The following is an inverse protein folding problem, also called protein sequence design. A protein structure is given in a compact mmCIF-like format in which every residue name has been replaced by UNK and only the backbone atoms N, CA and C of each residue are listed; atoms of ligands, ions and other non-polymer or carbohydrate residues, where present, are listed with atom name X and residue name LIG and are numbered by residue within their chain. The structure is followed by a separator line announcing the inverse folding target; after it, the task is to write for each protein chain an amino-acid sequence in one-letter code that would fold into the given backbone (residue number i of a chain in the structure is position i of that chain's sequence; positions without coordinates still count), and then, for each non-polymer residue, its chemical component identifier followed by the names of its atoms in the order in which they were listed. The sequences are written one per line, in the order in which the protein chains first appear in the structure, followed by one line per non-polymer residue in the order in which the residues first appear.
data_IF_123770512156
#
_entry.id   IF_123770512156
#
_cell.length_a   1.000
_cell.length_b   1.000
_cell.length_c   1.000
_cell.angle_alpha   90.00
_cell.angle_beta   90.00
_cell.angle_gamma   90.00
#
_symmetry.space_group_name_H-M   'P 1'
#
loop_
_entity.id
_entity.type
_entity.pdbx_description
1 polymer ?
#
# COMPACT_ATOMS: atom_id res chain seq x y z
N UNK A 1 14.39 19.17 6.61
CA UNK A 1 13.91 17.89 5.83
C UNK A 1 15.28 17.47 5.90
N UNK A 2 15.38 16.27 5.66
CA UNK A 2 16.64 15.39 5.77
C UNK A 2 16.86 15.17 4.07
N UNK A 3 18.07 15.30 3.56
CA UNK A 3 19.09 15.29 2.47
C UNK A 3 17.47 13.96 1.93
N UNK A 4 17.39 12.94 2.23
CA UNK A 4 16.78 12.12 1.80
C UNK A 4 15.26 11.85 1.40
N UNK A 5 14.86 13.20 1.83
CA UNK A 5 12.94 13.39 1.89
C UNK A 5 12.87 13.96 0.76
N UNK A 6 13.96 14.93 0.52
CA UNK A 6 14.20 15.50 -1.01
C UNK A 6 14.63 14.98 -1.90
N UNK A 7 15.41 13.68 -2.15
CA UNK A 7 15.85 12.94 -2.92
C UNK A 7 14.95 12.08 -3.35
N UNK A 8 13.57 11.56 -2.20
CA UNK A 8 12.78 10.13 -2.40
C UNK A 8 11.48 11.06 -3.02
N UNK A 9 11.30 12.36 -3.16
CA UNK A 9 10.09 12.99 -3.77
C UNK A 9 10.75 14.15 -4.72
N UNK A 10 11.52 13.89 -5.10
CA UNK A 10 12.38 14.31 -6.58
C UNK A 10 12.21 13.15 -6.93
N UNK A 11 12.80 11.93 -6.93
CA UNK A 11 12.77 10.78 -7.82
C UNK A 11 11.28 10.13 -7.90
N UNK A 12 10.03 10.94 -6.96
CA UNK A 12 8.85 10.28 -7.37
C UNK A 12 8.27 11.16 -8.12
N UNK A 13 8.62 12.61 -8.34
CA UNK A 13 8.59 13.54 -9.27
C UNK A 13 8.85 13.32 -10.96
N UNK A 14 10.00 12.61 -10.68
CA UNK A 14 10.59 12.20 -11.84
C UNK A 14 9.72 10.77 -12.34
N UNK A 15 10.16 9.71 -11.97
CA UNK A 15 9.20 8.50 -12.29
C UNK A 15 7.57 8.66 -12.60
N UNK A 16 6.48 9.55 -11.95
CA UNK A 16 5.47 10.10 -12.76
C UNK A 16 5.51 10.32 -13.65
N UNK A 17 6.55 11.84 -13.26
CA UNK A 17 6.98 12.84 -14.68
C UNK A 17 7.23 12.00 -16.59
N UNK A 18 7.96 11.27 -15.90
CA UNK A 18 8.14 10.13 -17.04
C UNK A 18 7.07 8.89 -17.41
N UNK A 19 6.30 8.38 -16.37
CA UNK A 19 4.85 7.60 -16.22
C UNK A 19 4.15 8.57 -17.79
N UNK A 20 4.06 9.72 -17.59
CA UNK A 20 3.26 10.59 -17.81
C UNK A 20 3.60 11.12 -19.23
N UNK A 21 4.78 11.40 -19.30
CA UNK A 21 5.59 11.55 -21.16
C UNK A 21 5.62 10.37 -22.06
N UNK A 22 5.97 9.00 -21.35
CA UNK A 22 5.76 7.76 -22.46
C UNK A 22 4.40 7.65 -22.33
N UNK A 23 3.55 7.02 -21.39
CA UNK A 23 2.48 6.53 -20.80
C UNK A 23 1.51 7.38 -21.84
N UNK A 24 1.40 8.33 -22.00
CA UNK A 24 -0.03 9.07 -22.20
C UNK A 24 0.05 8.91 -23.58
N UNK A 25 1.32 9.38 -24.80
CA UNK A 25 1.39 9.18 -25.88
C UNK A 25 1.36 7.83 -26.21
N UNK A 26 1.70 6.49 -26.23
CA UNK A 26 1.60 5.11 -25.99
C UNK A 26 0.15 5.09 -25.64
N UNK A 27 -0.39 5.43 -24.82
CA UNK A 27 -2.08 5.22 -24.57
C UNK A 27 -2.91 5.53 -25.93
N UNK A 28 -2.57 6.71 -26.14
CA UNK A 28 -3.16 7.74 -27.49
C UNK A 28 -3.27 6.69 -28.89
N UNK A 29 -1.74 6.25 -29.03
CA UNK A 29 -1.45 5.86 -29.86
C UNK A 29 -1.24 4.05 -30.09
N UNK A 30 -1.49 3.39 -28.99
CA UNK A 30 -1.76 1.99 -28.87
C UNK A 30 -3.14 1.58 -27.55
N UNK A 31 -3.56 1.96 -27.91
CA UNK A 31 -4.99 1.87 -26.77
C UNK A 31 -5.59 0.58 -27.06
N UNK A 32 -5.59 -0.08 -28.20
CA UNK A 32 -5.83 -1.75 -28.73
C UNK A 32 -4.57 -2.53 -27.98
N UNK A 33 -3.92 -2.05 -27.98
CA UNK A 33 -2.50 -3.32 -27.69
C UNK A 33 -2.79 -3.82 -26.43
N UNK A 34 -3.11 -5.00 -26.19
CA UNK A 34 -3.27 -5.67 -25.27
C UNK A 34 -2.20 -5.87 -24.12
N UNK A 35 -0.89 -5.30 -24.46
CA UNK A 35 0.39 -5.57 -23.56
C UNK A 35 0.71 -4.19 -22.76
N UNK A 36 -0.28 -3.05 -23.42
CA UNK A 36 -0.53 -1.62 -22.68
C UNK A 36 -1.33 -1.71 -21.13
N UNK A 37 -2.74 -2.79 -21.40
CA UNK A 37 -3.30 -3.15 -20.62
C UNK A 37 -2.97 -4.07 -19.34
N UNK A 38 -2.40 -4.93 -19.99
CA UNK A 38 -1.51 -5.60 -18.90
C UNK A 38 -0.76 -5.23 -17.99
N UNK A 39 0.10 -4.21 -18.73
CA UNK A 39 1.25 -3.64 -17.95
C UNK A 39 0.72 -2.63 -16.76
N UNK A 40 -0.28 -1.86 -17.22
CA UNK A 40 -0.86 -1.40 -16.48
C UNK A 40 -1.68 -2.06 -15.01
N UNK A 41 -2.43 -2.92 -15.63
CA UNK A 41 -3.35 -3.67 -14.79
C UNK A 41 -1.99 -4.36 -13.51
N UNK A 42 -0.55 -5.00 -14.22
CA UNK A 42 -0.27 -5.67 -12.96
C UNK A 42 0.49 -4.92 -12.17
N UNK A 43 1.02 -3.39 -13.07
CA UNK A 43 1.70 -2.53 -11.94
C UNK A 43 1.01 -2.30 -10.76
N UNK A 44 -0.64 -1.76 -11.02
CA UNK A 44 -1.62 -1.14 -9.73
C UNK A 44 -2.20 -2.55 -9.12
N UNK A 45 -2.21 -3.99 -9.61
CA UNK A 45 -3.08 -5.46 -8.82
C UNK A 45 -1.51 -5.39 -7.97
N UNK A 46 -0.23 -5.60 -8.10
CA UNK A 46 0.62 -6.06 -7.51
C UNK A 46 1.07 -4.66 -6.12
N UNK A 47 0.83 -3.96 -6.82
CA UNK A 47 1.18 -2.49 -5.76
C UNK A 47 -0.19 -2.61 -4.59
N UNK A 48 -1.52 -3.24 -5.22
CA UNK A 48 -2.38 -3.05 -4.18
C UNK A 48 -1.94 -4.30 -3.46
N UNK A 49 -1.61 -5.58 -3.77
CA UNK A 49 -1.42 -6.45 -2.66
C UNK A 49 0.20 -6.80 -2.19
N UNK A 50 0.91 -6.34 -2.40
CA UNK A 50 2.03 -5.62 -1.67
C UNK A 50 1.61 -4.11 -0.52
N UNK A 51 0.64 -3.11 -0.77
CA UNK A 51 0.53 -2.24 -0.31
C UNK A 51 -0.30 -3.50 1.34
N UNK A 52 -1.63 -4.05 0.84
CA UNK A 52 -2.07 -5.11 1.50
C UNK A 52 -1.60 -5.81 2.78
N UNK A 53 -0.38 -6.12 2.09
CA UNK A 53 0.37 -7.57 2.50
C UNK A 53 1.17 -6.56 3.43
N UNK A 54 1.15 -5.65 3.09
CA UNK A 54 2.40 -4.64 4.09
C UNK A 54 1.47 -4.26 5.52
N UNK A 55 0.30 -3.66 5.11
CA UNK A 55 -0.85 -4.00 5.95
C UNK A 55 -1.07 -4.37 7.31
N UNK A 56 -1.54 -6.11 6.35
CA UNK A 56 -1.59 -6.94 6.85
C UNK A 56 -0.64 -7.41 8.00
N UNK A 57 0.72 -7.28 7.78
CA UNK A 57 1.93 -7.63 8.28
C UNK A 57 1.92 -6.75 9.45
N UNK A 58 1.25 -5.28 9.46
CA UNK A 58 1.68 -4.85 10.73
C UNK A 58 0.61 -5.32 11.72
N UNK A 59 -0.25 -5.98 11.55
CA UNK A 59 -1.06 -6.28 12.45
C UNK A 59 -0.65 -8.21 13.45
N UNK A 60 0.16 -8.48 12.96
CA UNK A 60 0.88 -9.62 13.19
C UNK A 60 1.81 -9.32 14.72
N UNK A 61 1.35 -10.12 15.86
CA UNK A 61 2.27 -9.90 16.57
C UNK A 61 3.41 -11.37 16.62
N UNK A 62 4.47 -10.73 16.06
CA UNK A 62 6.13 -11.59 15.92
C UNK A 62 6.49 -11.88 17.31
N UNK A 63 5.85 -11.54 18.57
CA UNK A 63 6.53 -12.12 19.90
C UNK A 63 5.85 -13.83 19.92
N UNK A 64 4.81 -14.54 18.58
CA UNK A 64 4.17 -15.80 18.50
C UNK A 64 4.72 -16.20 17.56
N UNK A 65 5.22 -17.63 17.86
CA UNK A 65 5.76 -18.51 16.72
C UNK A 65 5.08 -18.43 15.50
N UNK A 66 3.88 -18.63 15.84
CA UNK A 66 2.71 -19.16 14.60
C UNK A 66 2.36 -17.68 13.36
N UNK A 67 2.98 -16.64 14.50
CA UNK A 67 2.44 -15.13 13.26
C UNK A 67 3.80 -15.05 13.30
N UNK A 68 4.54 -15.20 13.57
CA UNK A 68 6.13 -15.00 13.02
C UNK A 68 6.48 -15.90 11.86
N UNK A 69 6.32 -17.17 11.48
CA UNK A 69 5.95 -17.80 10.70
C UNK A 69 5.16 -17.53 9.49
N UNK A 70 4.24 -16.70 9.72
CA UNK A 70 3.24 -16.05 8.77
C UNK A 70 3.85 -14.87 8.40
N UNK A 71 4.48 -13.89 9.32
CA UNK A 71 4.85 -12.66 8.56
C UNK A 71 6.03 -13.16 7.47
N UNK A 72 6.92 -14.16 7.85
CA UNK A 72 8.12 -14.58 6.81
C UNK A 72 7.59 -14.90 5.53
N UNK A 73 6.14 -15.52 5.42
CA UNK A 73 5.84 -16.16 4.32
C UNK A 73 5.30 -15.50 3.64
N UNK A 74 4.76 -14.59 3.94
CA UNK A 74 3.62 -13.37 3.45
C UNK A 74 4.65 -12.62 3.05
N UNK A 75 5.90 -11.76 3.64
CA UNK A 75 7.23 -11.18 3.50
C UNK A 75 7.57 -12.27 1.43
N UNK A 76 8.10 -13.52 2.27
CA UNK A 76 8.45 -14.05 0.87
C UNK A 76 7.49 -13.82 -0.31
N UNK A 77 6.07 -14.16 -0.56
CA UNK A 77 5.17 -14.14 -1.10
C UNK A 77 5.37 -12.88 -1.83
N UNK A 78 5.39 -11.76 -0.94
CA UNK A 78 5.34 -10.22 -1.93
C UNK A 78 6.50 -9.96 -2.60
N UNK A 79 7.83 -10.67 -1.92
CA UNK A 79 9.31 -10.40 -2.81
C UNK A 79 9.32 -11.55 -3.98
N UNK A 80 8.71 -12.28 -3.99
CA UNK A 80 8.39 -13.33 -5.60
C UNK A 80 7.34 -12.65 -6.34
N UNK A 81 6.28 -12.01 -5.87
CA UNK A 81 5.48 -11.52 -6.69
C UNK A 81 6.02 -10.52 -7.39
N UNK A 82 7.06 -8.83 -6.40
CA UNK A 82 7.75 -8.23 -7.18
C UNK A 82 8.84 -8.40 -7.90
N UNK A 83 9.05 -9.96 -7.65
CA UNK A 83 10.46 -10.15 -8.56
C UNK A 83 10.00 -11.22 -10.34
N UNK A 84 8.62 -11.59 -9.90
CA UNK A 84 8.06 -11.84 -10.95
C UNK A 84 7.70 -10.99 -12.08
N UNK A 85 7.02 -10.10 -11.35
CA UNK A 85 6.18 -9.20 -12.16
C UNK A 85 6.96 -7.93 -12.73
N UNK A 86 8.04 -7.56 -11.66
CA UNK A 86 9.03 -5.84 -12.14
C UNK A 86 10.48 -6.78 -12.53
N UNK A 87 10.81 -7.82 -12.67
CA UNK A 87 11.85 -8.20 -13.20
C UNK A 87 11.45 -9.10 -14.64
N UNK A 88 10.86 -10.60 -14.37
CA UNK A 88 10.70 -11.25 -15.44
C UNK A 88 9.79 -10.90 -16.39
N UNK A 89 8.24 -10.84 -15.97
CA UNK A 89 7.17 -10.28 -16.91
C UNK A 89 7.48 -9.01 -17.68
N UNK A 90 8.76 -7.65 -16.82
CA UNK A 90 8.50 -6.21 -17.29
C UNK A 90 9.31 -6.55 -18.23
N UNK A 91 10.60 -7.14 -18.55
CA UNK A 91 10.84 -7.66 -19.37
C UNK A 91 10.91 -8.28 -20.62
N UNK A 92 9.69 -9.17 -20.41
CA UNK A 92 9.25 -9.76 -21.56
C UNK A 92 8.28 -8.57 -22.03
N UNK A 93 7.62 -7.92 -21.46
CA UNK A 93 6.92 -6.51 -21.94
C UNK A 93 7.33 -5.87 -22.56
N UNK A 94 8.75 -4.85 -22.33
CA UNK A 94 9.41 -4.11 -22.17
C UNK A 94 9.83 -4.89 -23.81
N UNK A 95 10.48 -5.89 -24.12
CA UNK A 95 10.78 -6.35 -25.40
C UNK A 95 9.43 -6.20 -26.18
N UNK A 96 8.46 -6.56 -26.38
CA UNK A 96 7.20 -6.78 -26.97
C UNK A 96 6.87 -5.14 -27.23
N UNK A 97 7.08 -4.01 -26.17
CA UNK A 97 6.85 -2.53 -26.62
C UNK A 97 7.87 -2.45 -28.03
N UNK A 98 9.56 -2.61 -27.48
CA UNK A 98 10.34 -2.26 -28.54
C UNK A 98 10.30 -2.91 -29.79
N UNK A 99 9.50 -3.97 -29.84
CA UNK A 99 9.03 -5.22 -31.42
C UNK A 99 7.68 -4.37 -31.85
N UNK A 100 6.79 -4.20 -31.20
CA UNK A 100 5.72 -3.46 -31.68
C UNK A 100 6.01 -2.18 -32.40
N UNK A 101 7.07 -1.00 -31.88
CA UNK A 101 7.45 -0.33 -32.01
C UNK A 101 8.44 0.29 -33.37
N UNK A 102 9.31 -1.36 -33.27
CA UNK A 102 10.08 -1.46 -34.80
C UNK A 102 9.45 -1.84 -36.00
N UNK A 103 8.33 -2.53 -35.71
CA UNK A 103 7.41 -3.06 -36.63
C UNK A 103 6.61 -1.88 -37.55
N UNK A 104 5.87 -0.99 -36.34
CA UNK A 104 5.18 -0.02 -36.66
C UNK A 104 6.07 1.63 -37.25
N UNK A 105 7.34 1.00 -37.20
CA UNK A 105 8.70 2.12 -37.99
C UNK A 105 8.09 3.92 -37.01
N UNK A 106 7.84 2.97 -35.54
CA UNK A 106 7.68 4.32 -34.75
C UNK A 106 9.09 5.15 -34.05
N UNK A 107 9.76 4.99 -34.90
CA UNK A 107 11.24 5.62 -34.62
C UNK A 107 11.43 6.54 -33.28
N UNK A 108 10.45 7.74 -33.25
CA UNK A 108 10.33 8.32 -32.11
C UNK A 108 10.39 8.32 -30.88
N UNK A 109 9.40 6.64 -30.78
CA UNK A 109 9.03 5.99 -29.45
C UNK A 109 9.95 5.15 -29.11
N UNK A 110 10.70 4.47 -30.15
CA UNK A 110 11.94 3.92 -30.38
C UNK A 110 13.11 4.47 -29.47
N UNK A 111 13.57 5.64 -30.46
CA UNK A 111 14.60 6.95 -29.79
C UNK A 111 14.71 6.90 -29.14
N UNK A 112 13.09 7.54 -28.21
CA UNK A 112 13.44 8.22 -27.20
C UNK A 112 12.96 7.03 -25.88
N UNK A 113 11.85 6.54 -26.03
CA UNK A 113 11.07 5.64 -25.05
C UNK A 113 11.96 4.26 -24.65
N UNK A 114 12.95 3.56 -25.91
CA UNK A 114 13.81 2.93 -24.86
C UNK A 114 14.90 3.19 -23.53
N UNK A 115 15.50 4.69 -24.02
CA UNK A 115 16.11 5.35 -22.90
C UNK A 115 15.37 5.07 -21.74
N UNK A 116 14.38 5.62 -21.60
CA UNK A 116 13.03 5.33 -20.49
C UNK A 116 12.75 4.41 -20.20
N UNK A 117 12.68 3.43 -20.88
CA UNK A 117 12.49 1.59 -20.36
C UNK A 117 13.69 1.06 -19.53
N UNK A 118 14.53 1.57 -19.98
CA UNK A 118 16.15 1.16 -19.58
C UNK A 118 15.91 2.01 -18.15
N UNK A 119 15.77 2.91 -17.96
CA UNK A 119 16.04 3.83 -16.70
C UNK A 119 15.10 3.45 -15.76
N UNK A 120 13.32 3.38 -16.58
CA UNK A 120 12.59 2.60 -15.46
C UNK A 120 13.03 1.17 -14.80
N UNK A 121 13.59 0.24 -15.61
CA UNK A 121 14.36 -1.29 -15.55
C UNK A 121 15.27 -0.85 -13.99
N UNK A 122 16.08 0.09 -14.28
CA UNK A 122 17.12 0.51 -12.83
C UNK A 122 16.18 0.85 -12.01
N UNK A 123 15.56 1.68 -12.26
CA UNK A 123 14.64 2.13 -10.46
C UNK A 123 13.98 1.09 -9.87
N UNK A 124 13.43 0.45 -10.77
CA UNK A 124 12.42 -1.23 -10.34
C UNK A 124 13.49 -1.65 -9.44
N UNK A 125 14.47 -1.79 -9.98
CA UNK A 125 15.81 -3.32 -9.42
C UNK A 125 16.22 -2.16 -8.70
N UNK A 126 16.65 -0.95 -8.55
CA UNK A 126 17.15 -0.69 -7.59
C UNK A 126 16.43 0.13 -6.05
N UNK A 127 15.11 0.34 -6.33
CA UNK A 127 14.52 1.01 -5.62
C UNK A 127 12.94 0.16 -4.77
N UNK A 128 13.06 -1.01 -5.61
CA UNK A 128 11.67 -2.11 -5.84
C UNK A 128 12.36 -3.56 -4.80
N UNK A 129 13.15 -3.95 -5.44
CA UNK A 129 13.87 -5.27 -5.54
C UNK A 129 15.01 -5.06 -4.64
N UNK A 130 15.82 -4.15 -4.64
CA UNK A 130 17.28 -4.21 -3.79
C UNK A 130 16.58 -3.80 -2.04
N UNK A 131 15.66 -2.73 -1.85
CA UNK A 131 15.77 -2.97 -0.71
C UNK A 131 14.25 -4.07 -0.11
N UNK A 132 13.75 -4.41 -1.08
CA UNK A 132 13.09 -5.90 -0.12
C UNK A 132 13.47 -7.05 -0.10
N UNK A 133 14.57 -7.16 -0.97
CA UNK A 133 15.62 -8.26 -0.41
C UNK A 133 16.56 -8.27 0.33
N UNK A 134 17.02 -6.84 0.83
CA UNK A 134 17.68 -6.61 1.92
C UNK A 134 17.05 -6.60 3.40
N UNK A 135 15.16 -6.18 3.23
CA UNK A 135 14.46 -6.41 4.74
C UNK A 135 14.30 -8.26 4.62
N UNK A 136 14.64 -8.70 3.44
CA UNK A 136 13.90 -10.20 3.95
C UNK A 136 15.25 -10.92 4.22
N UNK A 137 16.00 -10.68 3.83
CA UNK A 137 17.92 -11.17 4.40
C UNK A 137 18.04 -10.91 5.74
N UNK A 138 17.57 -9.26 6.33
CA UNK A 138 17.76 -8.61 7.71
C UNK A 138 16.31 -9.73 8.60
N UNK A 139 15.15 -10.20 7.88
CA UNK A 139 14.34 -10.97 9.20
C UNK A 139 14.88 -12.18 8.95
N UNK A 140 15.00 -12.72 7.87
CA UNK A 140 14.83 -14.45 7.63
C UNK A 140 16.35 -14.44 9.07
N UNK A 141 17.37 -13.64 8.91
CA UNK A 141 18.64 -13.87 9.64
C UNK A 141 18.17 -13.83 11.44
N UNK A 142 17.35 -12.86 11.67
CA UNK A 142 16.99 -12.53 13.25
C UNK A 142 16.03 -13.39 13.18
N UNK A 143 14.75 -13.74 12.56
CA UNK A 143 13.77 -15.14 12.88
C UNK A 143 14.92 -16.34 12.90
N UNK A 144 15.58 -16.56 12.55
CA UNK A 144 16.47 -18.07 12.64
C UNK A 144 17.67 -17.87 13.98
N UNK A 145 18.11 -16.29 13.98
CA UNK A 145 18.62 -16.74 15.47
C UNK A 145 17.58 -16.77 16.99
N UNK A 146 16.28 -16.32 16.19
CA UNK A 146 15.05 -16.48 17.42
C UNK A 146 14.98 -17.89 17.70
N UNK A 147 14.59 -18.43 16.62
CA UNK A 147 14.17 -20.43 16.19
C UNK A 147 15.57 -20.96 16.69
N UNK A 148 16.81 -20.53 16.73
CA UNK A 148 17.71 -21.40 17.12
C UNK A 148 17.91 -21.44 18.62
N UNK A 149 17.21 -20.43 19.48
CA UNK A 149 17.34 -20.52 21.00
C UNK A 149 17.01 -21.76 21.56
N UNK A 150 17.64 -22.06 22.51
CA UNK A 150 17.71 -23.72 23.28
C UNK A 150 16.36 -23.44 24.36
N UNK A 151 15.71 -24.54 24.72
CA UNK A 151 14.52 -24.07 25.48
C UNK A 151 15.16 -23.81 26.69
N UNK A 152 16.18 -24.09 27.25
CA UNK A 152 16.74 -23.80 28.32
C UNK A 152 17.27 -22.07 28.45
N UNK A 153 17.16 -21.45 27.24
CA UNK A 153 17.79 -20.49 27.34
C UNK A 153 17.41 -19.24 28.47
N UNK A 154 18.18 -18.80 28.80
CA UNK A 154 18.05 -17.99 30.12
C UNK A 154 16.87 -16.89 29.25
N UNK A 155 16.15 -15.90 30.47
CA UNK A 155 14.40 -15.25 30.17
C UNK A 155 15.46 -14.08 29.83
N UNK A 156 16.63 -13.59 30.38
CA UNK A 156 17.22 -12.16 29.38
C UNK A 156 17.61 -12.33 27.92
N UNK A 157 18.13 -13.69 27.32
CA UNK A 157 18.67 -14.15 26.05
C UNK A 157 17.02 -13.97 25.46
N UNK A 158 16.07 -14.75 26.02
CA UNK A 158 14.53 -14.32 24.98
C UNK A 158 14.54 -13.35 24.95
N UNK A 159 14.06 -12.44 26.26
CA UNK A 159 13.73 -10.93 26.03
C UNK A 159 14.72 -10.38 24.89
N UNK A 160 15.79 -10.00 24.70
CA UNK A 160 17.02 -9.76 23.98
C UNK A 160 16.21 -9.75 22.23
N UNK A 161 16.00 -11.25 22.40
CA UNK A 161 15.94 -11.70 21.20
C UNK A 161 14.51 -11.19 20.60
N UNK A 162 13.43 -10.92 21.35
CA UNK A 162 11.73 -10.84 20.88
C UNK A 162 12.04 -9.43 20.94
N UNK A 163 12.69 -8.33 21.58
CA UNK A 163 13.35 -7.51 21.39
C UNK A 163 13.69 -6.63 19.82
N UNK A 164 14.92 -7.77 19.60
CA UNK A 164 15.53 -7.66 18.26
C UNK A 164 14.39 -7.78 17.23
N UNK A 165 13.88 -8.85 16.89
CA UNK A 165 12.47 -8.85 16.18
C UNK A 165 11.56 -7.93 16.10
N UNK A 166 11.14 -7.03 17.20
CA UNK A 166 10.11 -5.90 17.36
C UNK A 166 11.20 -4.61 16.49
N UNK A 167 12.22 -4.56 16.79
CA UNK A 167 12.79 -3.82 16.41
C UNK A 167 12.95 -3.92 15.02
N UNK A 168 13.51 -5.45 14.17
CA UNK A 168 13.20 -5.83 12.65
C UNK A 168 11.87 -5.40 12.37
N UNK A 169 11.01 -6.07 12.97
CA UNK A 169 9.79 -4.99 12.20
C UNK A 169 9.39 -3.89 12.21
N UNK A 170 9.60 -3.17 13.20
CA UNK A 170 9.60 -1.82 13.28
C UNK A 170 10.23 -1.30 12.19
N UNK A 171 11.58 -1.76 12.16
CA UNK A 171 12.05 -0.63 10.50
C UNK A 171 11.43 -1.17 9.40
N UNK A 172 10.68 -2.17 9.26
CA UNK A 172 9.99 -2.36 8.31
C UNK A 172 8.51 -1.80 7.85
N UNK A 173 7.76 -1.63 9.41
CA UNK A 173 6.78 -0.66 9.21
C UNK A 173 7.20 0.78 9.15
N UNK A 174 8.21 1.22 9.67
CA UNK A 174 8.91 2.56 9.71
C UNK A 174 9.21 3.37 8.51
N UNK A 175 10.02 2.46 7.20
CA UNK A 175 10.57 2.21 5.68
C UNK A 175 9.01 3.41 5.45
N UNK A 176 7.61 2.53 6.04
CA UNK A 176 6.56 2.69 4.96
C UNK A 176 5.82 3.86 5.78
N UNK A 177 6.36 3.75 7.06
CA UNK A 177 5.61 4.93 8.02
C UNK A 177 6.41 6.77 7.31
N UNK A 178 7.83 6.82 7.85
CA UNK A 178 8.14 7.76 7.09
C UNK A 178 7.84 8.62 6.11
N UNK A 179 7.22 7.73 4.79
CA UNK A 179 6.69 8.20 3.79
C UNK A 179 5.55 8.89 4.35
N UNK A 180 4.27 8.16 5.30
CA UNK A 180 3.23 8.64 5.18
C UNK A 180 2.83 9.63 6.49
N UNK A 181 4.08 9.62 7.70
CA UNK A 181 3.68 10.83 8.61
C UNK A 181 4.52 12.59 8.18
N UNK A 182 5.33 12.01 7.04
CA UNK A 182 5.90 13.41 5.91
C UNK A 182 4.80 13.93 5.36
N UNK A 183 3.96 13.20 4.43
CA UNK A 183 3.06 13.40 3.71
C UNK A 183 1.96 14.34 4.79
N UNK A 184 1.07 12.98 6.01
CA UNK A 184 0.38 14.16 6.76
C UNK A 184 0.91 15.17 7.29
N UNK A 185 1.86 15.33 7.87
CA UNK A 185 2.37 16.03 8.30
C UNK A 185 2.31 17.68 7.10
N UNK A 186 2.78 17.59 5.86
CA UNK A 186 1.91 17.94 4.90
C UNK A 186 0.55 18.50 4.77
N UNK A 187 -0.47 17.80 5.08
CA UNK A 187 -1.56 18.01 5.74
C UNK A 187 -1.88 18.12 6.93
N UNK A 188 -1.31 18.46 7.69
CA UNK A 188 -1.60 18.56 9.54
C UNK A 188 -1.58 20.17 9.48
N UNK A 189 -2.52 20.81 8.95
CA UNK A 189 -3.25 22.26 9.42
C UNK A 189 -2.62 23.28 8.27
N UNK A 190 -2.60 23.38 7.47
CA UNK A 190 -3.43 24.87 6.96
C UNK A 190 -4.69 24.78 7.86
N UNK A 191 -4.25 25.91 8.71
CA UNK A 191 -5.15 26.49 9.32
C UNK A 191 -6.31 27.09 8.34
N UNK A 192 -7.16 26.53 7.56
CA UNK A 192 -8.21 27.20 7.20
C UNK A 192 -8.53 28.47 7.48
N UNK A 193 -8.08 29.50 6.96
CA UNK A 193 -8.48 31.06 7.78
C UNK A 193 -9.77 30.75 7.49
N UNK A 194 -10.69 31.72 8.34
CA UNK A 194 -12.05 31.61 8.31
C UNK A 194 -12.72 32.68 7.40
N UNK A 195 -11.52 33.26 6.93
CA UNK A 195 -11.77 34.05 5.34
C UNK A 195 -11.99 33.74 4.34
N UNK A 196 -11.31 32.11 4.38
CA UNK A 196 -11.83 31.57 2.97
C UNK A 196 -12.87 30.40 2.85
N UNK A 197 -13.32 29.73 4.50
CA UNK A 197 -14.51 29.44 4.22
C UNK A 197 -15.58 30.49 3.51
N UNK A 198 -15.99 30.92 2.79
CA UNK A 198 -17.17 31.27 2.30
C UNK A 198 -18.75 30.79 2.92
N UNK A 199 -19.52 31.07 3.90
CA UNK A 199 -20.00 31.18 4.53
C UNK A 199 -20.86 30.07 4.11
N UNK A 200 -21.33 28.94 4.38
CA UNK A 200 -22.51 27.88 3.87
C UNK A 200 -23.79 28.57 3.74
N UNK A 201 -23.91 28.90 2.83
CA UNK A 201 -24.77 29.32 2.38
C UNK A 201 -26.33 29.11 3.17
N UNK A 202 -26.60 30.06 4.04
CA UNK A 202 -27.61 29.64 5.33
C UNK A 202 -28.82 29.17 4.29
N UNK A 203 -28.75 27.83 3.93
CA UNK A 203 -30.15 27.26 4.13
C UNK A 203 -31.14 27.70 5.30
N UNK A 204 -31.54 28.84 4.39
CA UNK A 204 -33.43 29.37 5.15
C UNK A 204 -34.04 28.05 5.77
N UNK A 205 -34.13 27.81 6.69
CA UNK A 205 -34.71 25.96 6.67
C UNK A 205 -36.28 27.10 6.75
N UNK A 206 -36.94 26.91 5.29
CA UNK A 206 -38.25 26.88 5.03
C UNK A 206 -38.68 25.59 6.01
N UNK A 207 -39.23 26.15 6.77
CA UNK A 207 -40.10 25.11 7.92
C UNK A 207 -41.20 24.59 7.22
N UNK A 208 -41.07 23.57 6.51
CA UNK A 208 -42.08 22.63 6.19
C UNK A 208 -42.81 22.42 7.41
N UNK A 209 -43.88 23.00 7.64
CA UNK A 209 -44.77 22.09 8.36
C UNK A 209 -45.54 21.19 8.17
N UNK A 210 -45.46 20.34 9.21
CA UNK A 210 -46.32 19.06 9.30
C UNK A 210 -46.69 18.14 7.69
N UNK A 211 -45.97 17.15 8.07
CA UNK A 211 -46.87 15.99 6.83
C UNK A 211 -46.09 14.68 6.43
N UNK A 212 -44.68 14.10 6.84
CA UNK A 212 -43.74 13.00 6.58
C UNK A 212 -43.69 12.06 7.92
N UNK A 213 -44.43 12.28 9.06
CA UNK A 213 -44.06 11.29 10.08
C UNK A 213 -43.80 9.42 9.45
N UNK A 214 -43.07 8.95 9.29
CA UNK A 214 -42.91 7.36 9.39
C UNK A 214 -43.25 6.43 7.69
N UNK A 215 -42.05 7.01 7.51
CA UNK A 215 -42.29 6.35 5.51
C UNK A 215 -41.08 5.98 4.95
N UNK A 216 -39.74 5.66 5.38
CA UNK A 216 -38.34 5.64 5.32
C UNK A 216 -37.31 4.79 6.52
N UNK A 217 -37.76 3.75 6.91
CA UNK A 217 -36.60 3.04 8.15
C UNK A 217 -37.00 1.88 8.19
N UNK A 218 -38.28 1.18 6.94
CA UNK A 218 -38.26 -0.47 7.62
C UNK A 218 -37.97 -0.92 5.98
N UNK A 219 -37.26 -0.64 5.06
CA UNK A 219 -37.26 -1.58 4.04
C UNK A 219 -36.12 -2.03 3.53
N UNK A 220 -34.81 -2.66 4.36
CA UNK A 220 -33.92 -3.56 4.59
C UNK A 220 -33.32 -4.46 5.54
N UNK A 221 -34.04 -4.47 6.31
CA UNK A 221 -33.60 -5.41 7.34
C UNK A 221 -35.15 -5.92 8.12
N UNK A 222 -35.37 -7.42 7.99
CA UNK A 222 -36.46 -8.08 8.83
C UNK A 222 -36.23 -7.43 10.43
N UNK A 223 -37.60 -6.72 10.81
CA UNK A 223 -37.70 -5.86 11.87
C UNK A 223 -38.21 -6.89 12.87
N UNK A 224 -37.89 -8.00 12.89
CA UNK A 224 -37.61 -8.87 13.99
C UNK A 224 -35.83 -9.01 14.81
N UNK A 225 -35.34 -9.27 13.68
CA UNK A 225 -33.45 -9.32 14.22
C UNK A 225 -33.30 -8.34 14.94
N UNK A 226 -33.69 -7.35 14.81
CA UNK A 226 -33.13 -5.42 15.12
C UNK A 226 -33.65 -5.22 16.79
N UNK A 227 -35.00 -5.74 16.88
CA UNK A 227 -35.06 -5.80 18.00
C UNK A 227 -34.90 -7.02 19.30
N UNK A 228 -34.38 -7.85 19.08
CA UNK A 228 -33.66 -8.95 19.58
C UNK A 228 -32.30 -8.55 20.10
N UNK A 229 -31.23 -8.22 18.85
CA UNK A 229 -30.19 -7.70 18.95
C UNK A 229 -30.10 -6.17 19.91
N UNK A 230 -31.12 -5.24 20.21
CA UNK A 230 -31.19 -4.11 20.98
C UNK A 230 -31.53 -4.94 22.50
N UNK A 231 -32.24 -5.97 22.60
CA UNK A 231 -32.91 -6.13 24.01
C UNK A 231 -31.42 -7.11 24.16
N UNK A 232 -30.62 -7.87 23.48
CA UNK A 232 -29.47 -8.56 23.83
C UNK A 232 -27.85 -7.34 24.45
N UNK A 233 -28.27 -6.40 23.68
CA UNK A 233 -27.10 -5.17 24.24
C UNK A 233 -27.53 -4.48 25.51
N UNK A 234 -28.67 -4.26 25.52
CA UNK A 234 -29.50 -4.25 27.28
C UNK A 234 -28.93 -5.01 28.18
N UNK A 235 -29.26 -6.56 28.26
CA UNK A 235 -29.24 -7.56 29.07
C UNK A 235 -27.17 -7.14 29.03
N UNK A 236 -26.51 -7.55 28.24
CA UNK A 236 -25.24 -7.23 28.74
C UNK A 236 -24.67 -6.30 29.47
N UNK A 237 -25.48 -4.96 29.25
CA UNK A 237 -25.14 -3.66 30.22
C UNK A 237 -25.48 -3.83 31.91
N UNK A 238 -26.71 -4.48 31.90
CA UNK A 238 -27.04 -5.40 33.19
C UNK A 238 -25.86 -5.95 33.91
N UNK A 239 -25.11 -6.69 33.16
CA UNK A 239 -24.52 -8.03 33.98
C UNK A 239 -22.92 -6.75 34.17
N UNK A 240 -22.80 -5.97 33.70
CA UNK A 240 -21.52 -4.78 33.76
C UNK A 240 -21.60 -4.11 35.02
N UNK A 241 -22.80 -3.60 35.15
CA UNK A 241 -23.12 -2.79 36.13
C UNK A 241 -23.38 -3.21 37.73
N UNK A 242 -23.47 -4.75 37.87
CA UNK A 242 -23.32 -5.49 39.01
C UNK A 242 -21.87 -5.85 39.59
#
# INVERSE_FOLDING_TARGET
MGKLDDFILFFSLIHHSLTLSLGLPTILRYRTLSTLHWICFELQAVAAVSVFIGEYTKILDVSKRDQLSRFIILSWVSFIMMLITRVFHWVYLVGEFIFVWYNDKAWGFLGIGSPFLLLFSFFNFAMVIKPMYGRLQKFTKVAAEHKSLPPDASEKMRSKSVRNLHLAASQVVDTTHLLNEEIVSHFVRRKVDRSQSMPAPAFKRMSMARGAKSLFLTRSLGGSQVFDFLAELEREREVKEE
#
